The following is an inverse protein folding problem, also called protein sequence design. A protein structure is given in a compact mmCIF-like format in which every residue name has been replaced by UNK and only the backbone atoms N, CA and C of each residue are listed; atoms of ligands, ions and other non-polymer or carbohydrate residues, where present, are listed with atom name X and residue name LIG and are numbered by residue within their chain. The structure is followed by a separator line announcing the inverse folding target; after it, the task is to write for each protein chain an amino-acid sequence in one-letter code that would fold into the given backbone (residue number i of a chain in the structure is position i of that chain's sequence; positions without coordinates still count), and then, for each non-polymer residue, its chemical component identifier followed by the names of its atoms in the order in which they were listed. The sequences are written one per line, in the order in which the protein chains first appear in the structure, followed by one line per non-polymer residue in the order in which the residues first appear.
data_IF_941768881385
#
_entry.id   IF_941768881385
#
_cell.length_a   1.000
_cell.length_b   1.000
_cell.length_c   1.000
_cell.angle_alpha   90.00
_cell.angle_beta   90.00
_cell.angle_gamma   90.00
#
_symmetry.space_group_name_H-M   'P 1'
#
loop_
_entity.id
_entity.type
_entity.pdbx_description
1 polymer ?
#
# COMPACT_ATOMS: atom_id res chain seq x y z
N UNK A 1 -6.89 3.11 -6.94
CA UNK A 1 -7.89 1.57 -7.38
C UNK A 1 -7.78 1.75 -8.24
N UNK A 2 -7.70 2.13 -9.72
CA UNK A 2 -7.79 1.95 -11.05
C UNK A 2 -6.63 1.10 -11.40
N UNK A 3 -5.46 1.43 -11.16
CA UNK A 3 -4.37 0.72 -11.50
C UNK A 3 -4.20 -0.66 -10.53
N UNK A 4 -4.58 -0.85 -9.45
CA UNK A 4 -4.59 -2.22 -8.96
C UNK A 4 -5.95 -3.25 -9.57
N UNK A 5 -7.03 -2.87 -10.09
CA UNK A 5 -8.16 -3.58 -10.32
C UNK A 5 -8.03 -4.00 -12.14
N UNK A 6 -7.33 -2.59 -12.74
CA UNK A 6 -6.49 -3.13 -13.93
C UNK A 6 -5.42 -4.27 -14.10
N UNK A 7 -4.61 -4.61 -13.09
CA UNK A 7 -3.74 -5.82 -12.85
C UNK A 7 -4.41 -6.68 -12.28
N UNK A 8 -5.39 -6.82 -11.78
CA UNK A 8 -6.44 -7.80 -10.92
C UNK A 8 -7.16 -8.39 -12.45
N UNK A 9 -7.88 -7.38 -12.33
CA UNK A 9 -9.42 -7.82 -13.29
C UNK A 9 -9.10 -7.24 -14.93
N UNK A 10 -8.20 -6.55 -15.16
CA UNK A 10 -8.29 -6.06 -16.55
C UNK A 10 -9.30 -4.79 -16.83
N UNK A 11 -9.97 -4.49 -15.28
CA UNK A 11 -10.74 -3.43 -15.64
C UNK A 11 -10.34 -2.39 -14.72
N UNK A 12 -10.85 -1.12 -14.69
CA UNK A 12 -10.31 -0.09 -13.95
C UNK A 12 -12.31 0.78 -13.58
N UNK A 13 -11.93 1.07 -12.30
CA UNK A 13 -12.82 1.85 -11.87
C UNK A 13 -13.45 3.27 -12.05
N UNK A 14 -12.31 3.54 -12.69
CA UNK A 14 -12.06 4.97 -13.63
C UNK A 14 -12.31 5.92 -11.84
N UNK A 15 -11.64 5.92 -11.31
CA UNK A 15 -11.97 6.83 -9.93
C UNK A 15 -10.93 8.16 -10.55
N UNK A 16 -10.12 8.01 -11.67
CA UNK A 16 -9.58 9.21 -11.77
C UNK A 16 -10.23 10.36 -12.96
N UNK A 17 -11.74 9.49 -13.35
CA UNK A 17 -12.51 10.68 -14.19
C UNK A 17 -13.67 11.30 -13.43
N UNK A 18 -13.68 10.04 -12.50
CA UNK A 18 -14.88 11.09 -11.66
C UNK A 18 -14.58 12.70 -10.70
N UNK A 19 -15.71 13.68 -11.05
CA UNK A 19 -15.13 14.70 -10.59
C UNK A 19 -14.57 15.34 -9.45
N UNK A 20 -14.99 14.11 -8.49
CA UNK A 20 -14.36 14.19 -6.75
C UNK A 20 -13.25 12.84 -6.64
N UNK A 21 -13.05 12.81 -7.66
CA UNK A 21 -12.05 11.52 -7.55
C UNK A 21 -12.40 10.40 -6.39
N UNK A 22 -13.91 10.04 -6.63
CA UNK A 22 -14.55 8.79 -6.07
C UNK A 22 -14.13 8.35 -4.84
N UNK A 23 -14.45 9.30 -3.94
CA UNK A 23 -13.97 9.63 -2.22
C UNK A 23 -14.33 9.05 -1.38
N UNK A 24 -15.46 7.88 -2.21
CA UNK A 24 -15.93 6.82 -1.13
C UNK A 24 -15.30 5.52 -1.35
N UNK A 25 -14.53 5.56 -2.09
CA UNK A 25 -13.27 4.11 -1.93
C UNK A 25 -11.99 4.41 -0.71
N UNK A 26 -11.48 5.13 -0.78
CA UNK A 26 -10.58 5.30 0.14
C UNK A 26 -11.30 5.79 1.76
N UNK A 27 -12.03 6.49 1.75
CA UNK A 27 -13.47 6.24 3.07
C UNK A 27 -13.60 4.61 3.33
N UNK A 28 -14.12 4.00 2.32
CA UNK A 28 -14.40 2.42 3.05
C UNK A 28 -13.24 1.52 3.66
N UNK A 29 -12.42 1.95 2.82
CA UNK A 29 -10.84 1.24 3.48
C UNK A 29 -10.35 1.61 4.88
N UNK A 30 -10.21 3.04 5.33
CA UNK A 30 -10.43 3.67 6.11
C UNK A 30 -11.07 3.31 7.20
N UNK A 31 -12.37 3.55 7.19
CA UNK A 31 -13.23 2.83 7.82
C UNK A 31 -13.24 1.28 8.35
N UNK A 32 -12.30 0.50 7.68
CA UNK A 32 -12.28 -1.22 7.92
C UNK A 32 -11.01 -0.73 8.97
N UNK A 33 -10.20 0.04 8.57
CA UNK A 33 -8.75 0.01 9.66
C UNK A 33 -8.76 0.76 10.78
N UNK A 34 -9.94 1.84 10.82
CA UNK A 34 -10.10 2.52 12.34
C UNK A 34 -10.81 1.34 13.08
N UNK A 35 -11.83 0.38 12.21
CA UNK A 35 -12.16 -0.58 13.26
C UNK A 35 -11.58 -1.70 13.65
N UNK A 36 -10.57 -2.06 13.04
CA UNK A 36 -9.83 -3.71 13.22
C UNK A 36 -9.68 -3.44 14.57
N UNK A 37 -9.33 -2.57 15.18
CA UNK A 37 -8.97 -2.62 17.11
C UNK A 37 -10.17 -3.21 17.63
N UNK A 38 -11.36 -2.92 17.56
CA UNK A 38 -12.88 -3.56 18.13
C UNK A 38 -12.52 -4.76 17.30
N UNK A 39 -12.46 -5.16 16.24
CA UNK A 39 -13.00 -6.50 15.20
C UNK A 39 -11.80 -7.66 16.40
N UNK A 40 -10.61 -7.27 16.87
CA UNK A 40 -10.03 -7.76 17.47
C UNK A 40 -10.27 -7.89 18.84
N UNK A 41 -10.70 -7.48 19.03
CA UNK A 41 -11.32 -7.31 21.22
C UNK A 41 -12.51 -8.03 20.81
N UNK A 42 -13.15 -7.62 20.03
CA UNK A 42 -14.41 -8.28 20.00
C UNK A 42 -14.80 -9.23 18.57
N UNK A 43 -14.00 -10.55 18.51
CA UNK A 43 -13.82 -11.06 17.23
C UNK A 43 -15.01 -12.13 17.33
N UNK A 44 -16.36 -11.74 17.69
CA UNK A 44 -17.72 -12.37 17.48
C UNK A 44 -18.50 -11.15 16.96
N UNK A 45 -18.01 -10.12 16.60
CA UNK A 45 -19.04 -8.95 16.33
C UNK A 45 -19.00 -9.12 14.77
N UNK A 46 -18.08 -9.51 14.15
CA UNK A 46 -18.47 -9.75 12.74
C UNK A 46 -19.26 -10.70 12.21
N UNK A 47 -18.66 -11.95 13.08
CA UNK A 47 -19.66 -13.13 12.48
C UNK A 47 -21.49 -12.40 12.82
N UNK A 48 -21.35 -11.87 14.14
CA UNK A 48 -22.96 -11.74 14.58
C UNK A 48 -23.66 -10.51 13.22
N UNK A 49 -22.72 -9.71 12.73
CA UNK A 49 -22.79 -8.47 11.99
C UNK A 49 -23.27 -9.18 10.25
N UNK A 50 -22.87 -10.59 10.23
CA UNK A 50 -23.26 -11.09 8.81
C UNK A 50 -24.78 -12.03 9.47
N UNK A 51 -25.34 -11.73 10.42
CA UNK A 51 -26.28 -12.65 10.71
C UNK A 51 -27.77 -11.76 10.88
N UNK A 52 -27.35 -10.57 11.00
CA UNK A 52 -27.97 -9.12 11.10
C UNK A 52 -28.59 -8.74 9.72
N UNK A 53 -30.07 -8.70 9.80
CA UNK A 53 -30.36 -7.97 8.38
C UNK A 53 -29.94 -6.03 7.71
N UNK A 54 -29.63 -6.78 6.83
CA UNK A 54 -28.94 -5.31 5.59
C UNK A 54 -29.48 -3.98 6.31
N UNK A 55 -30.68 -3.38 6.36
CA UNK A 55 -31.43 -2.66 6.59
C UNK A 55 -30.80 -2.26 8.60
N UNK A 56 -30.61 -2.96 9.06
CA UNK A 56 -30.13 -2.77 10.64
C UNK A 56 -28.47 -2.65 10.83
N UNK A 57 -28.07 -3.48 9.93
CA UNK A 57 -26.23 -2.76 9.71
C UNK A 57 -26.33 -1.33 9.26
N UNK A 58 -26.87 -1.21 8.14
CA UNK A 58 -26.80 -0.14 7.39
C UNK A 58 -27.23 1.38 8.29
N UNK A 59 -28.38 0.96 9.00
CA UNK A 59 -28.66 2.19 10.40
C UNK A 59 -27.76 2.07 11.76
N UNK A 60 -26.90 0.70 11.97
CA UNK A 60 -25.90 0.85 13.05
C UNK A 60 -24.72 1.33 12.27
N UNK A 61 -24.45 1.49 10.86
CA UNK A 61 -23.17 1.67 10.73
C UNK A 61 -23.26 1.53 9.05
N UNK A 62 -23.29 2.54 8.40
CA UNK A 62 -23.55 3.35 6.95
C UNK A 62 -21.85 3.06 6.32
N UNK A 63 -20.86 2.70 6.97
CA UNK A 63 -19.85 2.86 5.85
C UNK A 63 -19.58 1.29 6.10
N UNK A 64 -20.37 0.59 6.12
CA UNK A 64 -20.47 -1.34 6.21
C UNK A 64 -21.42 -1.17 4.42
N UNK A 65 -21.78 -0.64 4.15
CA UNK A 65 -22.51 -0.74 2.88
C UNK A 65 -21.48 -0.24 1.60
N UNK A 66 -20.59 0.27 1.93
CA UNK A 66 -19.45 0.77 0.95
C UNK A 66 -18.30 -0.31 0.93
N UNK A 67 -18.25 -1.27 1.88
CA UNK A 67 -18.02 -2.38 2.17
C UNK A 67 -18.87 -3.77 1.22
N UNK A 68 -19.62 -3.79 1.70
CA UNK A 68 -20.71 -4.73 0.66
C UNK A 68 -20.78 -4.72 -0.26
N UNK A 69 -20.75 -3.41 -0.81
CA UNK A 69 -20.83 -2.85 -2.43
C UNK A 69 -20.18 -3.33 -2.94
N UNK A 70 -18.55 -2.91 -2.70
CA UNK A 70 -17.29 -3.36 -3.12
C UNK A 70 -17.00 -5.08 -3.10
N UNK A 71 -17.62 -5.54 -2.32
CA UNK A 71 -17.79 -7.29 -2.17
C UNK A 71 -18.49 -8.08 -3.26
N UNK A 72 -19.61 -7.52 -3.14
CA UNK A 72 -20.72 -7.81 -4.13
C UNK A 72 -19.78 -7.72 -5.78
N UNK A 73 -18.95 -6.27 -5.59
CA UNK A 73 -18.92 -6.19 -6.88
C UNK A 73 -17.55 -7.21 -7.46
N UNK A 74 -16.85 -7.37 -6.71
CA UNK A 74 -15.73 -8.23 -6.44
C UNK A 74 -16.19 -9.74 -7.24
N UNK A 75 -17.36 -10.28 -6.39
CA UNK A 75 -18.17 -11.55 -6.27
C UNK A 75 -18.07 -11.05 -8.02
N UNK A 76 -18.93 -10.07 -8.16
CA UNK A 76 -19.62 -10.64 -10.17
C UNK A 76 -18.49 -10.16 -10.78
N UNK A 77 -17.06 -9.75 -10.21
CA UNK A 77 -15.77 -9.60 -11.63
C UNK A 77 -15.26 -11.07 -11.03
N UNK A 78 -14.68 -11.84 -10.44
CA UNK A 78 -14.70 -13.24 -10.21
C UNK A 78 -15.40 -14.01 -11.15
N UNK A 79 -16.55 -13.68 -10.88
CA UNK A 79 -17.32 -14.66 -11.14
C UNK A 79 -17.43 -14.62 -13.19
N UNK A 80 -17.67 -13.55 -13.44
CA UNK A 80 -17.40 -13.18 -14.92
C UNK A 80 -15.78 -13.60 -15.50
N UNK A 81 -15.34 -13.77 -14.70
CA UNK A 81 -13.63 -14.30 -15.24
C UNK A 81 -13.76 -15.86 -15.04
N UNK A 82 -14.30 -16.63 -13.86
CA UNK A 82 -14.67 -17.57 -14.17
C UNK A 82 -15.52 -18.53 -14.73
N UNK A 83 -16.28 -17.80 -15.72
CA UNK A 83 -17.20 -18.35 -16.66
C UNK A 83 -17.02 -17.75 -18.08
N UNK A 84 -15.20 -17.52 -18.34
CA UNK A 84 -15.00 -16.77 -19.16
C UNK A 84 -15.85 -15.93 -19.95
N UNK A 85 -16.27 -15.09 -19.23
CA UNK A 85 -16.91 -13.87 -19.48
C UNK A 85 -16.50 -12.51 -19.77
N UNK A 86 -14.98 -12.55 -19.02
CA UNK A 86 -14.17 -11.36 -18.64
C UNK A 86 -13.84 -10.74 -19.70
N UNK A 87 -13.75 -10.63 -21.06
CA UNK A 87 -13.51 -10.35 -22.18
C UNK A 87 -14.56 -9.04 -22.87
N UNK A 88 -15.33 -9.18 -22.01
CA UNK A 88 -16.26 -8.05 -22.77
C UNK A 88 -15.83 -6.54 -22.11
N UNK A 89 -15.13 -5.89 -21.73
CA UNK A 89 -14.72 -4.86 -21.04
C UNK A 89 -13.21 -4.72 -21.05
N UNK A 90 -11.75 -5.71 -21.20
CA UNK A 90 -10.72 -5.64 -21.48
C UNK A 90 -9.68 -3.74 -21.38
N UNK A 91 -9.27 -3.14 -20.00
CA UNK A 91 -8.56 -2.31 -20.29
C UNK A 91 -7.48 -2.31 -20.89
N UNK A 92 -6.89 -3.28 -20.70
CA UNK A 92 -5.04 -3.91 -20.75
C UNK A 92 -4.91 -5.05 -21.55
N UNK A 93 -4.17 -5.64 -22.75
CA UNK A 93 -4.05 -6.27 -23.38
C UNK A 93 -2.69 -7.20 -22.65
N UNK A 94 -2.50 -7.08 -21.51
CA UNK A 94 -1.50 -7.65 -20.76
C UNK A 94 -2.97 -9.17 -20.03
N UNK A 95 -2.10 -10.11 -19.69
CA UNK A 95 -2.49 -10.79 -18.60
C UNK A 95 -2.74 -10.43 -17.12
N UNK A 96 -4.17 -10.67 -16.20
CA UNK A 96 -4.39 -10.08 -15.43
C UNK A 96 -4.11 -11.45 -14.21
N UNK A 97 -4.00 -10.90 -13.07
CA UNK A 97 -3.97 -11.81 -11.56
C UNK A 97 -4.53 -12.95 -11.67
N UNK A 98 -6.15 -12.87 -11.95
CA UNK A 98 -7.12 -13.59 -12.08
C UNK A 98 -7.34 -14.29 -13.43
N UNK A 99 -6.52 -13.98 -14.47
CA UNK A 99 -6.94 -14.79 -15.51
C UNK A 99 -5.55 -16.27 -15.03
N UNK A 100 -4.70 -15.46 -14.86
CA UNK A 100 -3.63 -16.59 -14.10
C UNK A 100 -3.75 -17.24 -13.64
N UNK A 101 -4.43 -17.29 -12.23
CA UNK A 101 -5.08 -17.76 -11.34
C UNK A 101 -5.87 -19.10 -11.83
N UNK A 102 -6.94 -18.30 -12.59
CA UNK A 102 -8.02 -19.64 -13.55
C UNK A 102 -7.59 -20.26 -14.53
N UNK A 103 -5.97 -20.46 -14.56
CA UNK A 103 -5.30 -21.25 -15.56
C UNK A 103 -5.47 -22.92 -15.17
N UNK A 104 -5.78 -23.74 -16.32
CA UNK A 104 -5.92 -24.75 -15.43
C UNK A 104 -4.62 -25.54 -14.51
N UNK A 105 -4.58 -25.97 -13.92
CA UNK A 105 -3.17 -26.06 -12.72
C UNK A 105 -2.61 -25.28 -12.21
N UNK A 106 -3.02 -24.16 -11.96
CA UNK A 106 -2.89 -23.13 -11.12
C UNK A 106 -3.20 -23.00 -10.00
N UNK A 107 -4.14 -23.43 -9.29
CA UNK A 107 -4.47 -23.69 -8.44
C UNK A 107 -5.29 -25.14 -8.02
N UNK A 108 -5.26 -25.73 -6.88
CA UNK A 108 -6.17 -26.92 -6.37
C UNK A 108 -7.17 -26.58 -6.61
N UNK A 109 -8.14 -27.67 -6.71
CA UNK A 109 -9.31 -27.52 -7.00
C UNK A 109 -10.44 -27.04 -6.01
N UNK A 110 -9.80 -27.25 -4.59
CA UNK A 110 -10.37 -26.70 -3.06
C UNK A 110 -9.85 -25.20 -3.09
N UNK A 111 -9.01 -24.71 -3.77
CA UNK A 111 -8.73 -23.28 -3.90
C UNK A 111 -9.44 -22.32 -5.07
N UNK A 112 -10.19 -23.33 -5.85
CA UNK A 112 -11.15 -22.44 -7.05
C UNK A 112 -12.56 -21.99 -6.50
N UNK A 113 -12.76 -21.99 -5.64
CA UNK A 113 -14.29 -21.51 -4.64
C UNK A 113 -14.57 -20.69 -5.44
N UNK A 114 -15.67 -19.93 -5.65
CA UNK A 114 -15.84 -18.14 -5.93
C UNK A 114 -15.40 -17.51 -4.28
N UNK A 115 -16.01 -17.99 -3.28
CA UNK A 115 -15.42 -17.22 -2.07
C UNK A 115 -14.12 -17.12 -1.89
N UNK A 116 -13.43 -18.03 -2.03
CA UNK A 116 -11.89 -18.13 -1.95
C UNK A 116 -11.35 -16.68 -3.08
N UNK A 117 -11.37 -17.35 -4.29
CA UNK A 117 -11.35 -15.75 -5.30
C UNK A 117 -11.62 -14.60 -5.11
N UNK A 118 -12.77 -14.66 -4.41
CA UNK A 118 -13.50 -13.14 -3.78
C UNK A 118 -12.31 -12.44 -2.37
N UNK A 119 -11.94 -13.63 -1.56
CA UNK A 119 -11.01 -13.41 -0.43
C UNK A 119 -9.98 -12.51 -1.02
N UNK A 120 -9.10 -13.26 -1.82
CA UNK A 120 -8.23 -13.18 -2.28
C UNK A 120 -8.18 -11.63 -3.66
N UNK A 121 -9.33 -11.58 -4.14
CA UNK A 121 -9.70 -10.32 -4.68
C UNK A 121 -9.80 -9.07 -3.69
N UNK A 122 -10.25 -9.34 -2.52
CA UNK A 122 -10.57 -8.18 -1.83
C UNK A 122 -9.23 -7.94 -0.82
N UNK A 123 -7.97 -8.89 -0.89
CA UNK A 123 -6.80 -8.99 -0.28
C UNK A 123 -5.84 -8.20 -1.19
N UNK A 124 -5.71 -8.20 -2.72
CA UNK A 124 -5.42 -8.04 -3.62
C UNK A 124 -5.77 -6.27 -3.92
N UNK A 125 -6.87 -6.21 -4.10
CA UNK A 125 -7.29 -4.85 -4.09
C UNK A 125 -7.30 -3.81 -3.06
N UNK A 126 -7.29 -4.41 -1.64
CA UNK A 126 -7.36 -3.37 -0.54
C UNK A 126 -5.75 -3.36 -0.34
N UNK A 127 -4.71 -4.21 -0.53
CA UNK A 127 -3.40 -3.90 -0.52
C UNK A 127 -2.81 -2.44 -1.16
N UNK A 128 -3.27 -2.55 -2.81
CA UNK A 128 -3.10 -1.58 -3.69
C UNK A 128 -3.18 -0.51 -3.59
N UNK A 129 -4.42 0.37 -2.80
CA UNK A 129 -5.28 1.29 -2.39
C UNK A 129 -4.46 2.43 -1.80
N UNK A 130 -4.44 2.15 -0.37
CA UNK A 130 -4.15 3.02 1.05
C UNK A 130 -2.74 3.39 0.75
N UNK A 131 -1.76 1.81 1.12
CA UNK A 131 -0.35 1.93 1.27
C UNK A 131 0.38 3.05 0.19
N UNK A 132 0.17 2.92 -0.74
CA UNK A 132 0.79 3.38 -2.04
C UNK A 132 0.27 5.12 -1.92
N UNK A 133 -0.60 5.58 -1.47
CA UNK A 133 -1.68 6.44 -1.17
C UNK A 133 -1.15 7.39 -0.01
N UNK A 134 -0.70 6.75 1.12
CA UNK A 134 -0.10 7.10 2.03
C UNK A 134 1.82 7.35 2.00
N UNK A 135 1.95 6.66 1.04
CA UNK A 135 3.35 7.20 1.16
C UNK A 135 3.30 8.77 0.29
N UNK A 136 2.63 8.25 -1.17
CA UNK A 136 3.02 9.64 -1.98
C UNK A 136 2.37 10.58 -1.38
N UNK A 137 1.34 10.96 -0.44
CA UNK A 137 0.96 11.68 0.29
C UNK A 137 1.92 12.38 1.31
N UNK A 138 2.82 11.80 2.07
CA UNK A 138 3.71 12.01 2.86
C UNK A 138 5.19 12.52 2.43
N UNK A 139 5.43 11.99 1.42
CA UNK A 139 6.71 12.09 0.71
C UNK A 139 6.21 13.53 0.19
N UNK A 140 5.03 13.43 -0.51
CA UNK A 140 4.89 14.49 -1.67
C UNK A 140 4.85 16.41 -0.82
N UNK A 141 4.27 16.15 0.48
CA UNK A 141 4.36 17.03 2.18
C UNK A 141 5.80 18.02 1.93
N UNK A 142 6.64 16.42 2.14
CA UNK A 142 7.87 16.43 2.47
C UNK A 142 9.20 16.97 1.43
N UNK A 143 8.60 17.08 0.28
CA UNK A 143 9.35 17.59 -0.60
C UNK A 143 8.77 19.11 -0.76
N UNK A 144 7.73 19.14 -0.73
CA UNK A 144 7.20 20.76 -0.93
C UNK A 144 7.22 21.74 0.16
N UNK A 145 7.27 21.08 1.09
CA UNK A 145 7.92 21.81 2.87
C UNK A 145 9.10 22.09 2.63
N UNK A 146 10.04 21.62 1.96
CA UNK A 146 11.77 21.73 1.68
C UNK A 146 12.27 22.61 0.56
N UNK A 147 12.16 23.39 -0.08
CA UNK A 147 12.38 24.01 -1.49
C UNK A 147 13.40 23.91 -1.74
N UNK A 148 14.80 23.47 -0.73
CA UNK A 148 15.67 23.13 -1.31
C UNK A 148 15.44 21.51 -1.90
N UNK A 149 15.16 20.61 -1.32
CA UNK A 149 14.43 19.21 -2.01
C UNK A 149 13.78 19.72 -3.26
N UNK A 150 12.43 20.13 -3.18
CA UNK A 150 11.81 20.69 -4.70
C UNK A 150 12.57 21.46 -5.73
N UNK A 151 13.48 22.13 -5.39
CA UNK A 151 14.27 22.89 -6.41
C UNK A 151 15.42 21.37 -6.78
N UNK A 152 15.94 20.51 -6.11
CA UNK A 152 17.45 19.28 -6.82
C UNK A 152 16.45 18.54 -7.30
N UNK A 153 15.15 18.04 -7.05
CA UNK A 153 13.99 17.01 -7.49
C UNK A 153 14.33 17.79 -8.73
N UNK A 154 13.29 18.90 -9.20
CA UNK A 154 12.95 19.49 -10.44
C UNK A 154 13.81 19.78 -11.10
N UNK A 155 15.30 20.12 -10.94
CA UNK A 155 16.42 20.08 -11.61
C UNK A 155 17.06 18.91 -11.82
N UNK A 156 17.13 18.04 -11.48
CA UNK A 156 17.31 16.64 -11.89
C UNK A 156 16.26 15.93 -12.72
N UNK A 157 14.80 15.98 -12.10
CA UNK A 157 13.73 15.39 -13.29
C UNK A 157 13.68 16.46 -14.75
N UNK A 158 14.01 17.47 -14.90
CA UNK A 158 14.21 18.25 -15.87
C UNK A 158 15.76 18.22 -17.12
N UNK A 159 16.38 17.75 -16.00
CA UNK A 159 17.84 17.62 -17.00
C UNK A 159 17.31 15.89 -17.91
N UNK A 160 16.60 14.88 -17.73
CA UNK A 160 16.07 13.70 -18.15
C UNK A 160 15.02 13.63 -19.31
N UNK A 161 14.21 14.56 -18.87
CA UNK A 161 12.45 15.55 -19.72
C UNK A 161 12.71 16.15 -20.51
N UNK A 162 13.95 16.40 -21.00
CA UNK A 162 14.37 17.75 -22.35
C UNK A 162 13.35 17.99 -23.33
N UNK A 163 12.71 16.62 -23.34
CA UNK A 163 11.74 16.80 -24.84
C UNK A 163 9.97 16.45 -24.42
N UNK A 164 9.81 17.17 -23.01
CA UNK A 164 8.75 16.84 -21.96
C UNK A 164 8.40 15.14 -21.88
N UNK A 165 8.76 14.33 -22.79
CA UNK A 165 8.20 12.89 -22.33
C UNK A 165 8.63 12.10 -21.17
N UNK A 166 7.79 11.72 -20.42
CA UNK A 166 8.50 10.90 -19.37
C UNK A 166 9.21 9.60 -19.53
N UNK A 167 10.75 9.42 -18.72
CA UNK A 167 11.46 8.57 -19.07
C UNK A 167 10.98 6.97 -18.54
N UNK A 168 11.79 6.19 -19.23
CA UNK A 168 11.41 4.79 -18.69
C UNK A 168 11.00 4.90 -17.47
N UNK A 169 10.55 3.39 -16.30
CA UNK A 169 11.01 3.47 -15.08
C UNK A 169 12.02 3.02 -14.74
N UNK A 170 13.14 1.79 -16.16
CA UNK A 170 14.17 1.76 -15.16
C UNK A 170 15.43 3.05 -15.27
N UNK A 171 14.51 4.25 -15.96
CA UNK A 171 15.85 5.17 -16.36
C UNK A 171 15.37 6.10 -14.50
N UNK A 172 14.04 6.26 -14.56
CA UNK A 172 13.60 7.24 -13.12
C UNK A 172 14.41 6.61 -12.23
N UNK A 173 14.69 5.13 -11.93
CA UNK A 173 14.99 4.26 -10.64
C UNK A 173 16.84 4.41 -10.60
N UNK A 174 17.23 4.50 -12.21
CA UNK A 174 18.78 5.32 -11.55
C UNK A 174 19.04 6.57 -11.77
N UNK A 175 17.94 7.68 -11.36
CA UNK A 175 18.40 9.03 -10.99
C UNK A 175 18.60 8.95 -9.32
N UNK A 176 19.86 9.49 -9.23
CA UNK A 176 20.15 9.78 -7.70
C UNK A 176 19.15 10.33 -6.84
N UNK A 177 19.37 11.84 -6.73
CA UNK A 177 18.32 11.92 -6.16
C UNK A 177 16.86 11.86 -5.76
N UNK A 178 15.90 11.46 -6.64
CA UNK A 178 14.62 10.62 -7.10
C UNK A 178 14.78 9.23 -6.48
N UNK A 179 15.77 8.82 -6.26
CA UNK A 179 15.53 7.30 -6.13
C UNK A 179 16.11 7.38 -4.35
N UNK A 180 16.95 8.73 -3.87
CA UNK A 180 16.91 8.90 -2.74
C UNK A 180 15.77 9.28 -2.33
N UNK A 181 15.25 10.24 -2.46
CA UNK A 181 13.88 10.88 -1.94
C UNK A 181 12.88 9.42 -1.88
N UNK A 182 12.93 8.77 -3.08
CA UNK A 182 11.99 7.56 -2.57
C UNK A 182 12.43 6.92 -1.54
N UNK A 183 13.63 6.64 -1.44
CA UNK A 183 13.77 5.65 -0.41
C UNK A 183 13.95 6.34 1.43
N UNK A 184 14.18 7.44 1.13
CA UNK A 184 13.70 8.50 2.62
C UNK A 184 11.89 8.73 2.76
N UNK A 185 11.47 8.65 1.72
CA UNK A 185 9.84 8.50 1.49
C UNK A 185 9.64 7.19 2.26
N UNK A 186 9.95 5.48 1.79
CA UNK A 186 10.08 4.41 2.22
C UNK A 186 10.01 4.76 4.19
N UNK A 187 11.11 4.95 4.68
CA UNK A 187 11.31 5.19 5.68
C UNK A 187 10.27 6.42 6.64
N UNK A 188 10.33 7.55 6.12
CA UNK A 188 9.19 8.35 6.62
C UNK A 188 7.46 7.86 6.62
N UNK A 189 7.55 7.24 5.54
CA UNK A 189 5.69 6.65 5.70
C UNK A 189 5.69 5.61 6.80
N UNK A 190 6.60 4.80 7.24
CA UNK A 190 6.92 3.69 8.02
C UNK A 190 6.16 2.62 7.42
N UNK A 191 5.37 2.81 6.20
CA UNK A 191 4.36 1.31 5.29
C UNK A 191 3.58 1.20 6.62
N UNK A 192 2.48 -0.05 6.87
CA UNK A 192 2.09 -0.51 7.80
C UNK A 192 2.76 -0.23 9.37
N UNK A 193 1.77 0.54 9.56
CA UNK A 193 2.19 0.87 11.39
C UNK A 193 1.94 -0.51 12.66
N UNK A 194 0.92 -1.06 12.09
CA UNK A 194 0.31 -2.62 12.77
C UNK A 194 1.41 -3.33 12.74
N UNK A 195 1.66 -4.63 13.83
CA UNK A 195 3.00 -5.17 14.47
C UNK A 195 2.95 -6.55 13.70
N UNK A 196 2.12 -6.32 12.19
CA UNK A 196 2.56 -8.03 11.49
C UNK A 196 2.62 -9.26 12.03
N UNK A 197 2.27 -9.52 13.05
CA UNK A 197 2.26 -10.58 13.81
C UNK A 197 2.62 -11.83 13.13
N UNK A 198 3.69 -12.65 13.60
CA UNK A 198 3.59 -13.95 13.32
C UNK A 198 3.50 -14.96 14.99
N UNK A 199 3.13 -16.90 14.37
CA UNK A 199 3.05 -16.78 15.57
C UNK A 199 3.22 -18.82 14.84
N UNK A 200 4.50 -19.05 16.08
CA UNK A 200 4.06 -20.32 15.62
C UNK A 200 3.72 -21.67 16.16
N UNK A 201 2.52 -22.05 15.44
CA UNK A 201 1.67 -22.52 16.87
C UNK A 201 1.85 -23.74 17.55
N UNK A 202 3.12 -24.55 16.83
CA UNK A 202 2.96 -26.09 17.72
C UNK A 202 4.45 -26.40 17.92
N UNK A 203 5.56 -25.35 17.75
CA UNK A 203 6.82 -25.40 18.21
C UNK A 203 7.41 -24.11 19.07
N UNK A 204 8.10 -24.53 19.94
CA UNK A 204 9.13 -23.34 20.08
C UNK A 204 10.37 -22.50 19.61
N UNK A 205 10.42 -21.97 19.76
CA UNK A 205 11.58 -21.20 18.80
C UNK A 205 12.46 -20.78 19.93
N UNK A 206 13.56 -20.72 19.53
CA UNK A 206 15.12 -20.11 20.25
C UNK A 206 15.66 -19.65 19.56
N UNK A 207 15.79 -17.99 19.98
CA UNK A 207 16.37 -17.08 19.56
C UNK A 207 17.62 -16.72 20.86
N UNK A 208 19.13 -17.03 20.20
CA UNK A 208 20.22 -17.28 21.44
C UNK A 208 19.61 -17.75 22.52
N UNK A 209 19.98 -16.93 24.04
CA UNK A 209 19.79 -17.38 25.34
C UNK A 209 18.09 -17.78 25.28
N UNK A 210 17.30 -17.20 24.50
CA UNK A 210 15.60 -16.96 24.81
C UNK A 210 15.21 -18.32 24.50
N UNK A 211 13.82 -18.89 25.11
CA UNK A 211 12.82 -19.89 24.33
C UNK A 211 11.50 -19.38 24.34
N UNK A 212 11.14 -19.01 23.19
CA UNK A 212 9.69 -18.77 23.55
C UNK A 212 8.88 -19.69 23.10
N UNK A 213 7.93 -20.09 24.14
CA UNK A 213 6.73 -21.14 23.75
C UNK A 213 5.95 -21.35 22.48
N UNK A 214 5.47 -22.52 21.95
CA UNK A 214 4.73 -22.42 21.02
C UNK A 214 3.53 -21.57 21.22
N UNK A 215 3.40 -21.26 20.02
CA UNK A 215 1.84 -20.34 20.12
C UNK A 215 2.07 -18.87 20.56
N UNK A 216 3.20 -18.40 20.89
CA UNK A 216 3.51 -17.32 21.41
C UNK A 216 3.72 -16.18 19.88
N UNK A 217 2.95 -14.91 19.96
CA UNK A 217 2.82 -14.00 18.48
C UNK A 217 4.16 -13.08 18.71
N UNK A 218 4.88 -13.21 17.82
CA UNK A 218 6.23 -12.67 17.79
C UNK A 218 6.11 -11.59 16.70
N UNK A 219 6.41 -9.96 17.12
CA UNK A 219 6.14 -9.04 16.30
C UNK A 219 7.27 -8.23 15.90
N UNK A 220 7.19 -7.04 15.26
CA UNK A 220 7.66 -6.07 14.37
C UNK A 220 7.38 -4.95 14.02
N UNK A 221 7.87 -3.67 15.01
CA UNK A 221 7.10 -2.28 14.19
C UNK A 221 8.12 -2.01 13.45
N UNK A 222 7.58 -1.43 11.98
CA UNK A 222 8.49 -0.64 11.68
C UNK A 222 9.29 0.79 12.27
N UNK A 223 8.05 1.34 12.85
CA UNK A 223 8.38 2.95 13.23
C UNK A 223 9.63 2.85 14.24
N UNK A 224 9.81 1.85 14.83
CA UNK A 224 10.73 1.64 15.92
C UNK A 224 12.28 1.52 15.56
N UNK A 225 12.07 1.23 14.35
CA UNK A 225 13.85 0.66 13.54
C UNK A 225 13.56 1.85 12.86
N UNK A 226 12.89 2.42 12.08
CA UNK A 226 12.57 3.65 11.26
C UNK A 226 13.24 5.01 12.00
N UNK A 227 12.87 5.02 13.14
CA UNK A 227 13.12 5.97 14.03
C UNK A 227 14.27 6.12 15.12
N UNK A 228 15.11 4.71 15.12
CA UNK A 228 15.95 4.36 15.59
C UNK A 228 17.22 5.33 15.42
N UNK A 229 18.01 6.54 16.11
CA UNK A 229 18.53 7.76 15.92
C UNK A 229 20.01 6.98 16.02
N UNK A 230 20.31 5.84 16.75
CA UNK A 230 21.63 5.10 15.90
C UNK A 230 21.75 4.42 14.82
N UNK A 231 20.54 4.22 14.33
CA UNK A 231 20.17 3.68 12.59
C UNK A 231 20.59 4.51 11.59
N UNK A 232 19.49 5.91 12.43
CA UNK A 232 18.65 6.58 11.25
C UNK A 232 19.10 8.25 11.98
N UNK A 233 20.66 8.38 12.07
CA UNK A 233 20.73 9.78 12.74
C UNK A 233 19.38 10.89 11.95
N UNK A 234 18.70 11.66 13.03
CA UNK A 234 17.73 12.81 12.79
C UNK A 234 16.59 12.07 12.00
N UNK A 235 16.30 11.07 12.57
CA UNK A 235 14.89 10.27 12.07
C UNK A 235 13.97 10.89 11.95
N UNK A 236 13.47 12.12 12.42
CA UNK A 236 12.33 12.39 12.31
C UNK A 236 12.46 13.79 10.91
N UNK A 237 13.66 13.70 10.47
CA UNK A 237 13.85 14.78 9.29
C UNK A 237 13.75 13.75 7.92
N UNK A 238 13.01 14.63 7.63
CA UNK A 238 13.16 14.02 5.77
C UNK A 238 14.59 14.68 5.43
N UNK A 239 15.73 13.44 5.10
CA UNK A 239 16.85 13.74 4.69
C UNK A 239 17.36 12.42 3.07
N UNK A 240 16.72 12.89 2.29
CA UNK A 240 17.34 12.12 1.05
C UNK A 240 18.92 12.12 1.03
N UNK A 241 19.57 12.98 1.23
CA UNK A 241 21.04 12.59 1.75
C UNK A 241 21.57 11.36 2.16
N UNK A 242 20.63 10.97 2.89
CA UNK A 242 21.77 9.76 3.64
C UNK A 242 21.40 8.97 2.55
N UNK A 243 21.15 8.47 1.27
CA UNK A 243 20.97 7.53 0.51
C UNK A 243 21.66 7.63 -0.73
N UNK A 244 22.31 8.68 -0.98
CA UNK A 244 23.18 9.06 -2.06
C UNK A 244 24.43 8.43 -1.61
N UNK A 245 25.27 8.12 -0.91
CA UNK A 245 26.36 7.56 -0.64
C UNK A 245 26.20 5.91 -0.79
N UNK A 246 26.44 5.04 -1.73
CA UNK A 246 26.46 3.44 -2.04
C UNK A 246 26.44 2.95 -0.67
N UNK A 247 27.57 3.05 0.09
CA UNK A 247 27.98 2.42 1.12
C UNK A 247 27.00 2.34 2.50
N UNK A 248 26.80 3.89 2.51
CA UNK A 248 25.50 4.52 3.61
C UNK A 248 24.07 3.83 2.94
N UNK A 249 23.82 3.74 1.93
CA UNK A 249 22.21 3.16 0.94
C UNK A 249 22.33 1.64 1.70
N UNK A 250 23.20 0.73 1.35
CA UNK A 250 23.21 -0.30 1.56
C UNK A 250 23.20 -1.23 3.23
N UNK A 251 23.92 -0.28 3.70
CA UNK A 251 23.45 -0.51 5.23
C UNK A 251 22.46 0.09 5.56
N UNK A 252 22.12 1.29 4.96
CA UNK A 252 20.48 1.64 5.60
C UNK A 252 19.34 0.75 5.29
N UNK A 253 19.53 0.51 4.24
CA UNK A 253 18.22 -0.20 3.65
C UNK A 253 18.83 -1.29 3.90
N UNK A 254 19.60 -2.24 4.74
CA UNK A 254 19.24 -3.37 5.87
C UNK A 254 18.33 -3.36 6.54
N UNK A 255 18.25 -1.57 7.34
CA UNK A 255 16.81 -1.18 8.19
C UNK A 255 15.83 -0.72 7.76
N UNK A 256 15.72 -1.11 6.51
CA UNK A 256 14.39 -0.41 5.38
C UNK A 256 13.75 -1.52 5.67
N UNK A 257 12.03 -1.45 6.20
CA UNK A 257 11.34 -2.57 6.98
C UNK A 257 9.74 -2.10 5.89
N UNK A 258 9.87 -1.45 5.64
CA UNK A 258 7.82 -1.22 5.56
C UNK A 258 7.30 -1.96 4.78
N UNK A 259 8.52 -2.81 3.63
CA UNK A 259 7.32 -3.93 3.12
C UNK A 259 7.68 -5.06 3.79
N UNK A 260 8.54 -5.26 4.61
CA UNK A 260 9.05 -6.36 5.50
C UNK A 260 10.11 -7.46 5.29
N UNK A 261 10.56 -8.31 4.88
CA UNK A 261 11.72 -8.82 4.83
C UNK A 261 11.58 -10.44 4.71
N UNK A 262 11.97 -11.46 3.96
CA UNK A 262 11.99 -12.91 4.20
C UNK A 262 11.21 -13.42 3.25
N UNK A 263 10.44 -14.72 3.74
CA UNK A 263 9.09 -15.37 2.70
C UNK A 263 7.78 -14.96 3.19
N UNK A 264 7.79 -13.56 3.95
CA UNK A 264 6.31 -12.61 4.26
C UNK A 264 6.76 -11.33 4.20
N UNK A 265 7.74 -11.11 2.55
CA UNK A 265 7.91 -9.74 2.31
C UNK A 265 6.72 -9.12 1.61
N UNK A 266 6.19 -7.72 1.05
CA UNK A 266 5.28 -6.88 0.01
C UNK A 266 5.60 -7.75 -1.02
N UNK A 267 4.36 -8.88 -1.35
CA UNK A 267 4.25 -9.10 -2.55
C UNK A 267 4.25 -8.19 -4.21
N UNK A 268 3.89 -7.18 -3.74
CA UNK A 268 2.93 -5.50 -4.21
C UNK A 268 4.84 -4.86 -4.50
N UNK A 269 5.43 -5.04 -3.84
CA UNK A 269 6.51 -4.23 -3.71
C UNK A 269 6.98 -3.57 -5.40
N UNK A 270 7.32 -4.23 -6.35
CA UNK A 270 7.59 -3.58 -7.34
C UNK A 270 6.64 -3.08 -8.13
N UNK A 271 5.09 -3.49 -8.04
CA UNK A 271 4.09 -2.19 -8.56
C UNK A 271 4.13 -1.14 -7.80
N UNK A 272 4.35 -1.12 -6.53
CA UNK A 272 3.91 0.18 -6.00
C UNK A 272 5.38 1.10 -5.88
N UNK A 273 6.77 0.58 -6.10
CA UNK A 273 7.98 1.21 -6.84
C UNK A 273 7.57 2.01 -8.05
N UNK A 274 6.85 1.15 -8.89
CA UNK A 274 6.66 1.23 -10.42
C UNK A 274 5.75 2.95 -10.14
N UNK A 275 4.32 2.28 -9.74
CA UNK A 275 3.39 3.59 -9.20
C UNK A 275 4.42 4.89 -8.23
N UNK A 276 5.17 4.63 -7.44
CA UNK A 276 5.86 6.00 -6.98
C UNK A 276 6.52 6.39 -7.50
N UNK A 277 7.62 5.83 -8.55
CA UNK A 277 8.75 6.74 -9.59
C UNK A 277 7.65 6.71 -10.33
N UNK A 278 6.84 6.55 -11.04
CA UNK A 278 6.22 7.33 -12.08
C UNK A 278 5.48 8.47 -11.92
N UNK A 279 4.85 8.40 -10.59
CA UNK A 279 3.84 9.14 -10.30
C UNK A 279 4.78 10.86 -9.20
N UNK A 280 5.84 10.45 -8.69
CA UNK A 280 6.34 11.28 -8.19
C UNK A 280 7.02 12.48 -9.60
N UNK A 281 7.95 11.38 -10.49
CA UNK A 281 8.41 12.06 -11.59
C UNK A 281 7.21 13.03 -12.53
N UNK A 282 6.59 12.40 -12.58
CA UNK A 282 5.45 12.83 -13.51
C UNK A 282 4.65 14.25 -12.98
N UNK A 283 4.59 14.37 -11.43
CA UNK A 283 3.71 15.15 -11.03
C UNK A 283 4.80 16.03 -10.37
N UNK A 284 6.12 16.64 -10.23
CA UNK A 284 7.25 17.29 -9.66
C UNK A 284 7.47 17.79 -11.01
N UNK A 285 7.42 17.34 -12.27
CA UNK A 285 8.05 17.02 -13.37
C UNK A 285 7.30 18.19 -13.84
N UNK A 286 6.05 18.46 -14.45
CA UNK A 286 4.47 18.82 -15.15
C UNK A 286 3.91 19.99 -14.60
N UNK A 287 4.18 19.93 -12.83
CA UNK A 287 3.55 21.35 -12.48
C UNK A 287 3.83 21.55 -11.19
N UNK A 288 3.55 22.79 -10.69
CA UNK A 288 4.06 23.31 -10.02
C UNK A 288 2.92 23.88 -8.88
N UNK A 289 3.01 23.57 -7.65
CA UNK A 289 2.41 23.30 -6.60
C UNK A 289 2.89 23.70 -5.16
N UNK A 290 2.37 23.81 -4.38
CA UNK A 290 2.12 24.56 -2.96
C UNK A 290 1.80 23.75 -2.10
N UNK A 291 1.57 24.00 -0.65
CA UNK A 291 1.01 23.32 0.07
C UNK A 291 -0.26 24.56 0.55
N UNK A 292 -1.59 24.31 0.75
CA UNK A 292 -2.58 24.93 1.02
C UNK A 292 -3.09 24.46 2.32
N UNK A 293 -3.06 24.95 3.63
CA UNK A 293 -3.54 24.62 4.70
C UNK A 293 -2.91 23.63 5.18
N UNK A 294 -2.08 22.65 4.46
CA UNK A 294 -1.68 21.57 4.93
C UNK A 294 0.01 22.13 5.58
N UNK A 295 -0.27 21.15 6.52
CA UNK A 295 0.86 21.30 8.09
C UNK A 295 1.57 19.89 8.31
N UNK A 296 2.65 19.85 8.84
CA UNK A 296 3.13 18.34 9.83
C UNK A 296 2.09 17.74 10.45
N UNK A 297 1.14 18.01 11.44
CA UNK A 297 0.27 17.30 11.98
C UNK A 297 -0.82 16.59 10.82
N UNK A 298 -0.95 17.17 9.45
CA UNK A 298 -1.62 16.46 8.34
C UNK A 298 -1.23 15.26 7.90
N UNK A 299 -0.06 14.99 8.13
CA UNK A 299 0.75 13.58 7.67
C UNK A 299 1.25 12.82 8.72
N UNK A 300 1.46 13.23 9.97
CA UNK A 300 1.72 12.98 11.61
C UNK A 300 1.03 11.72 11.93
N UNK A 301 1.95 10.62 12.38
CA UNK A 301 1.89 9.28 12.73
C UNK A 301 0.88 9.60 14.38
N UNK A 302 0.01 9.45 14.58
CA UNK A 302 -0.34 9.68 15.68
C UNK A 302 -1.25 8.44 16.20
N UNK A 303 -2.30 7.46 15.25
CA UNK A 303 -3.15 6.90 15.39
C UNK A 303 -2.48 5.34 14.30
N UNK A 304 -2.36 4.28 15.39
CA UNK A 304 -2.15 2.92 14.34
C UNK A 304 -3.21 2.04 13.98
N UNK A 305 -3.79 2.22 12.92
CA UNK A 305 -5.21 1.50 11.96
C UNK A 305 -4.53 0.69 10.91
N UNK A 306 -3.83 -0.31 11.28
CA UNK A 306 -2.96 -1.19 10.35
C UNK A 306 -2.35 0.41 9.66
N UNK A 307 -2.77 0.80 8.72
CA UNK A 307 -1.87 2.27 8.30
C UNK A 307 -1.92 3.63 9.25
N UNK A 308 -0.61 4.01 9.01
CA UNK A 308 -0.43 5.39 9.87
C UNK A 308 -1.41 6.47 9.55
N UNK A 309 -2.30 6.71 10.35
CA UNK A 309 -2.97 7.96 10.57
C UNK A 309 -2.45 9.41 11.34
N UNK A 310 -3.10 10.68 10.81
CA UNK A 310 -3.10 11.22 12.16
C UNK A 310 -4.09 11.16 13.43
#
# INVERSE_FOLDING_TARGET
MDVVTDYAFGTSYKCLDDPDFAPMWPEAVDSVSEQSHMNKQFPWLLPLMRLTPIWLVEGMNPHVMRLIKLQIDLATQVSKHMNGQANDNKVSDHPTIFHELLKPGSLPAEERTIEHLVGEAQAVVAAGQVTTTHYLNTTAYHIMARPEILAQLKAELKSVMRDGSLPSLQKLEQLPFLSAIVLEGYRISYGPTHRLQRTAPDEALVYKSYVLPAGTPMSMTSILIHENEELFPDPRSFKPERWIEPSGREKLSTYLVNFSKGTRGCLGQHLAAAEIYLTLATIFSRFDFELYKTTQEDIAVERDFFNPQP
#
